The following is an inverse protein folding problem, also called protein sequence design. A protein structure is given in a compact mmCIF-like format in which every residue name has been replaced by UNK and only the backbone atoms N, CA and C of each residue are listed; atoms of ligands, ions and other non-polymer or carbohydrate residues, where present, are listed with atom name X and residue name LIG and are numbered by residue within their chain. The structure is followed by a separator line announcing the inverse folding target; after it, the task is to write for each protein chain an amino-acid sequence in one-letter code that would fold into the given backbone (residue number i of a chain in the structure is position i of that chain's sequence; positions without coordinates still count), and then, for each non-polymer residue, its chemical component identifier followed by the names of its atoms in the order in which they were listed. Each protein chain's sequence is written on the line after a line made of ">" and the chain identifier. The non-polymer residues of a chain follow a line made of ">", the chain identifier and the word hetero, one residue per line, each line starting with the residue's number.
data_IF_982259419237
#
_entry.id   IF_982259419237
#
_cell.length_a   1.000
_cell.length_b   1.000
_cell.length_c   1.000
_cell.angle_alpha   90.00
_cell.angle_beta   90.00
_cell.angle_gamma   90.00
#
_symmetry.space_group_name_H-M   'P 1'
#
loop_
_entity.id
_entity.type
_entity.pdbx_description
1 polymer ?
#
# COMPACT_ATOMS: atom_id res chain seq x y z
N UNK A 1 2.30 -10.36 7.13
CA UNK A 1 2.11 -11.99 7.26
C UNK A 1 2.01 -12.20 8.73
N UNK A 2 1.66 -13.06 9.46
CA UNK A 2 1.31 -13.53 10.75
C UNK A 2 1.18 -15.14 11.16
N UNK A 3 1.47 -15.34 11.81
CA UNK A 3 1.63 -16.99 11.85
C UNK A 3 0.25 -16.91 13.12
N UNK A 4 -0.64 -18.11 12.84
CA UNK A 4 -1.84 -18.38 13.68
C UNK A 4 -1.71 -18.60 15.13
N UNK A 5 -1.05 -19.48 15.41
CA UNK A 5 -0.70 -19.88 16.86
C UNK A 5 -0.14 -18.90 17.73
N UNK A 6 1.37 -18.36 17.40
CA UNK A 6 2.32 -17.38 18.10
C UNK A 6 1.69 -15.88 18.01
N UNK A 7 1.34 -15.74 16.91
CA UNK A 7 0.85 -14.33 16.26
C UNK A 7 1.99 -13.49 16.10
N UNK A 8 2.98 -13.87 16.14
CA UNK A 8 4.72 -13.05 15.13
C UNK A 8 4.27 -12.91 14.03
N UNK A 9 4.33 -11.75 13.29
CA UNK A 9 4.01 -10.85 12.26
C UNK A 9 5.44 -10.42 11.42
N UNK A 10 5.29 -10.19 10.15
CA UNK A 10 6.79 -10.01 9.28
C UNK A 10 6.07 -9.45 8.14
N UNK A 11 6.57 -8.46 7.57
CA UNK A 11 6.22 -7.37 6.39
C UNK A 11 7.33 -7.48 5.23
N UNK A 12 6.97 -8.04 4.41
CA UNK A 12 8.00 -8.73 3.18
C UNK A 12 7.08 -8.58 1.95
N UNK A 13 8.04 -8.18 0.73
CA UNK A 13 7.00 -8.62 -0.19
C UNK A 13 6.54 -10.04 -1.05
N UNK A 14 5.48 -10.48 -0.51
CA UNK A 14 4.89 -11.43 -0.95
C UNK A 14 4.65 -12.07 -2.49
N UNK A 15 5.32 -13.23 -2.81
CA UNK A 15 5.27 -13.65 -3.91
C UNK A 15 3.89 -14.54 -4.10
N UNK A 16 3.20 -14.39 -5.53
CA UNK A 16 1.93 -15.15 -5.69
C UNK A 16 2.13 -16.95 -5.81
N UNK A 17 1.65 -17.50 -4.88
CA UNK A 17 1.65 -18.86 -4.79
C UNK A 17 2.63 -19.35 -4.04
N UNK A 18 3.60 -18.72 -3.48
CA UNK A 18 4.24 -18.79 -2.35
C UNK A 18 3.95 -19.34 -1.20
N UNK A 19 4.24 -20.20 -0.79
CA UNK A 19 3.87 -21.29 1.46
C UNK A 19 5.00 -20.21 1.75
N UNK A 20 4.75 -19.01 2.94
CA UNK A 20 5.59 -18.52 3.48
C UNK A 20 5.10 -19.24 4.68
N UNK A 21 6.56 -20.13 5.36
CA UNK A 21 6.37 -21.00 6.86
C UNK A 21 7.22 -19.94 7.88
N UNK A 22 6.47 -20.12 9.17
CA UNK A 22 7.14 -19.33 10.02
C UNK A 22 8.39 -20.71 10.57
N UNK A 23 9.14 -19.98 10.40
CA UNK A 23 10.69 -20.29 11.22
C UNK A 23 11.07 -21.03 12.43
N UNK A 24 10.22 -20.98 13.24
CA UNK A 24 10.18 -21.75 14.54
C UNK A 24 9.29 -22.89 14.82
N UNK A 25 8.02 -23.02 13.92
CA UNK A 25 6.90 -23.95 14.49
C UNK A 25 6.85 -24.71 12.82
N UNK A 26 7.42 -23.78 11.96
CA UNK A 26 6.68 -24.50 10.42
C UNK A 26 5.46 -24.23 9.96
N UNK A 27 4.81 -23.44 10.95
CA UNK A 27 3.48 -23.08 10.36
C UNK A 27 3.18 -22.11 9.43
N UNK A 28 2.15 -22.58 8.19
CA UNK A 28 1.56 -21.39 7.49
C UNK A 28 1.36 -20.31 7.78
N UNK A 29 2.20 -19.45 7.54
CA UNK A 29 1.59 -17.74 7.38
C UNK A 29 0.55 -17.29 6.52
N UNK A 30 -0.10 -16.59 7.29
CA UNK A 30 -1.06 -16.15 6.73
C UNK A 30 -0.79 -14.28 6.22
N UNK A 31 -1.55 -13.76 4.82
CA UNK A 31 -1.15 -13.16 4.24
C UNK A 31 -2.48 -11.84 5.27
N UNK A 32 -2.10 -11.21 5.98
CA UNK A 32 -3.33 -10.52 7.20
C UNK A 32 -3.05 -8.43 6.97
N UNK A 33 -2.62 -8.37 5.96
CA UNK A 33 -2.39 -6.94 5.39
C UNK A 33 -1.43 -6.82 4.29
N UNK A 34 -1.66 -5.48 3.94
CA UNK A 34 -1.12 -5.02 2.44
C UNK A 34 -0.85 -3.56 2.93
N UNK A 35 0.80 -3.05 2.31
CA UNK A 35 1.25 -1.91 1.98
C UNK A 35 0.50 -1.37 0.91
N UNK A 36 -0.41 -0.19 0.75
CA UNK A 36 -0.88 0.40 -0.44
C UNK A 36 0.33 1.62 -0.70
N UNK A 37 0.19 1.85 -1.89
CA UNK A 37 -0.18 1.13 -3.61
C UNK A 37 0.72 0.05 -3.46
N UNK A 38 0.38 -1.01 -4.24
CA UNK A 38 0.84 -2.36 -4.54
C UNK A 38 1.18 -2.02 -5.80
N UNK A 39 2.30 -2.47 -5.92
CA UNK A 39 3.66 -2.77 -7.86
C UNK A 39 2.12 -3.21 -8.51
N UNK A 40 2.26 -2.95 -9.79
CA UNK A 40 2.69 -1.54 -10.10
C UNK A 40 1.98 -0.58 -9.95
N UNK A 41 2.48 0.37 -9.75
CA UNK A 41 2.02 1.88 -8.76
C UNK A 41 2.83 2.97 -9.65
N UNK A 42 2.12 4.23 -10.24
CA UNK A 42 2.61 5.34 -10.32
C UNK A 42 2.88 6.41 -9.10
N UNK A 43 2.21 6.11 -8.12
CA UNK A 43 2.77 6.54 -6.85
C UNK A 43 4.34 5.48 -6.05
N UNK A 44 5.13 6.30 -5.37
CA UNK A 44 5.54 5.69 -4.37
C UNK A 44 5.65 6.01 -3.02
N UNK A 45 4.60 6.60 -2.72
CA UNK A 45 4.59 6.92 -1.08
C UNK A 45 3.27 5.96 -0.40
N UNK A 46 3.80 5.05 0.41
CA UNK A 46 2.43 4.79 1.26
C UNK A 46 1.48 5.89 1.48
N UNK A 47 0.09 4.41 1.21
CA UNK A 47 -1.72 5.18 1.70
C UNK A 47 -1.66 5.14 3.10
N UNK A 48 -0.98 6.88 3.44
CA UNK A 48 -0.57 7.07 4.77
C UNK A 48 -1.27 8.73 4.10
N UNK A 49 -1.88 9.30 5.68
CA UNK A 49 -2.90 10.71 5.34
C UNK A 49 -1.63 11.96 5.26
N UNK A 50 -0.79 11.45 5.97
CA UNK A 50 0.38 12.98 5.03
C UNK A 50 1.22 12.68 4.19
N UNK A 51 0.73 11.64 3.21
CA UNK A 51 1.23 11.32 1.45
C UNK A 51 -0.01 11.85 1.05
N UNK A 52 -1.20 12.57 1.43
CA UNK A 52 -2.27 12.35 0.64
C UNK A 52 -2.59 13.59 0.40
N UNK A 53 -3.36 14.13 -0.47
CA UNK A 53 -3.98 15.48 -0.81
C UNK A 53 -5.02 14.94 -1.49
N UNK A 54 -5.53 16.10 -1.45
CA UNK A 54 -7.55 16.77 -2.33
C UNK A 54 -7.23 16.92 -3.85
N UNK A 55 -7.48 16.37 -4.42
CA UNK A 55 -7.83 16.34 -5.95
C UNK A 55 -8.34 17.57 -6.14
N UNK A 56 -8.19 18.67 -6.70
CA UNK A 56 -8.86 20.10 -7.02
C UNK A 56 -10.29 20.14 -7.64
N UNK A 57 -10.57 19.28 -8.42
CA UNK A 57 -11.63 18.42 -9.48
C UNK A 57 -12.42 17.58 -8.74
N UNK A 58 -12.49 16.75 -7.85
CA UNK A 58 -12.97 15.28 -7.63
C UNK A 58 -13.30 15.16 -6.33
N UNK A 59 -12.73 15.73 -5.22
CA UNK A 59 -12.54 15.92 -3.92
C UNK A 59 -11.76 14.52 -3.33
N UNK A 60 -11.68 13.74 -4.42
CA UNK A 60 -10.88 12.32 -4.14
C UNK A 60 -9.40 12.55 -3.46
N UNK A 61 -9.22 11.93 -2.61
CA UNK A 61 -7.70 11.64 -1.92
C UNK A 61 -6.74 10.93 -3.12
N UNK A 62 -5.67 11.74 -3.25
CA UNK A 62 -4.79 11.18 -4.14
C UNK A 62 -3.58 11.00 -3.50
N UNK A 63 -2.20 10.21 -3.61
CA UNK A 63 -0.81 10.33 -3.51
C UNK A 63 0.04 12.04 -3.98
N UNK A 64 0.43 12.43 -2.73
CA UNK A 64 0.61 13.62 -3.05
C UNK A 64 2.01 13.70 -4.48
N UNK A 65 2.64 12.67 -4.53
CA UNK A 65 4.22 12.51 -5.63
C UNK A 65 2.96 12.27 -6.99
N UNK A 66 1.79 12.35 -7.15
CA UNK A 66 0.99 12.18 -8.34
C UNK A 66 0.44 13.69 -8.88
N UNK A 67 0.45 13.63 -10.11
CA UNK A 67 0.29 14.84 -11.11
C UNK A 67 -1.12 14.88 -11.63
N UNK A 68 -1.33 13.35 -11.85
CA UNK A 68 -2.94 13.33 -12.39
C UNK A 68 -3.47 12.51 -11.46
N UNK A 69 -4.78 13.24 -10.82
CA UNK A 69 -5.67 11.89 -10.33
C UNK A 69 -6.17 10.66 -10.57
N UNK A 70 -5.70 9.74 -9.63
CA UNK A 70 -5.57 8.27 -10.59
C UNK A 70 -7.31 8.17 -10.26
N UNK A 71 -8.28 8.90 -9.47
CA UNK A 71 -9.50 8.80 -9.63
C UNK A 71 -10.18 9.40 -11.13
N UNK A 72 -10.06 10.70 -11.43
CA UNK A 72 -10.85 11.24 -12.17
C UNK A 72 -10.07 11.13 -13.41
N UNK A 73 -8.86 11.60 -13.87
CA UNK A 73 -7.53 11.15 -14.55
C UNK A 73 -7.23 12.97 -14.93
N UNK A 74 -7.59 13.57 -14.20
CA UNK A 74 -7.79 15.08 -14.21
C UNK A 74 -6.03 15.68 -14.00
N UNK A 75 -5.38 16.28 -14.55
CA UNK A 75 -4.42 17.08 -13.90
C UNK A 75 -4.91 17.83 -12.95
N UNK A 76 -3.98 17.58 -11.36
CA UNK A 76 -4.17 18.44 -10.57
C UNK A 76 -3.63 19.82 -10.29
N UNK A 77 -3.92 20.51 -9.03
CA UNK A 77 -2.79 21.80 -9.37
C UNK A 77 -1.72 21.32 -8.49
N UNK A 78 -0.43 22.59 -8.44
CA UNK A 78 0.73 22.09 -7.66
C UNK A 78 -0.02 22.22 -6.37
N UNK A 79 1.35 21.19 -5.50
CA UNK A 79 0.93 21.86 -4.16
C UNK A 79 1.58 23.02 -3.76
N UNK A 80 1.08 23.61 -2.85
CA UNK A 80 1.96 24.90 -2.42
C UNK A 80 3.06 24.55 -1.96
N UNK A 81 3.76 25.18 -2.33
CA UNK A 81 5.39 25.37 -2.02
C UNK A 81 5.26 25.70 -0.25
#
# INVERSE_FOLDING_TARGET
>A
MRTPSTGTEVLLEAQPDRIYLDEATGERMEIVGKVLPLAPSASRLPWAVENLRFCNWCDQPAQRDLNECPTCQRRMNPLAG
#
